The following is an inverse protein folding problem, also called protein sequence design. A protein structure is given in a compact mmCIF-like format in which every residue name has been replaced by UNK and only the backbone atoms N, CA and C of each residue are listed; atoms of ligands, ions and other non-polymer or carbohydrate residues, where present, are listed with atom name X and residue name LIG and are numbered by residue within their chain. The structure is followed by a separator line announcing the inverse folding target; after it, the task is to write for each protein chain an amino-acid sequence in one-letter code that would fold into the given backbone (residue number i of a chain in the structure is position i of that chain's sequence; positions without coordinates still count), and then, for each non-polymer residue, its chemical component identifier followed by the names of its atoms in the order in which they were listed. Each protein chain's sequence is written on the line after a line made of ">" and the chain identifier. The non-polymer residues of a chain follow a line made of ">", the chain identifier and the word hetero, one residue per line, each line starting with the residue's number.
data_IF_647398468780
#
_entry.id   IF_647398468780
#
_cell.length_a   1.000
_cell.length_b   1.000
_cell.length_c   1.000
_cell.angle_alpha   90.00
_cell.angle_beta   90.00
_cell.angle_gamma   90.00
#
_symmetry.space_group_name_H-M   'P 1'
#
loop_
_entity.id
_entity.type
_entity.pdbx_description
1 polymer ?
#
# COMPACT_ATOMS: atom_id res chain seq x y z
N UNK A 1 0.35 -6.93 -8.58
CA UNK A 1 0.51 -6.05 -7.12
C UNK A 1 -0.41 -6.11 -6.58
N UNK A 2 -0.71 -6.41 -4.80
CA UNK A 2 -1.86 -6.35 -4.11
C UNK A 2 -1.66 -5.31 -3.46
N UNK A 3 -3.07 -4.19 -3.16
CA UNK A 3 -2.62 -2.67 -2.19
C UNK A 3 -3.67 -3.27 -0.96
N UNK A 4 -3.31 -3.35 0.33
CA UNK A 4 -3.66 -3.59 0.98
C UNK A 4 -4.47 -2.04 1.95
N UNK A 5 -5.53 -1.49 2.41
CA UNK A 5 -6.50 -0.89 3.13
C UNK A 5 -6.66 -1.73 4.22
N UNK A 6 -5.62 -1.38 5.27
CA UNK A 6 -5.48 -2.70 6.38
C UNK A 6 -6.86 -2.46 7.28
N UNK A 7 -6.75 -3.58 7.80
CA UNK A 7 -8.32 -3.39 9.24
C UNK A 7 -8.55 -2.79 10.57
N UNK A 8 -9.04 -2.03 10.97
CA UNK A 8 -9.42 -1.35 12.00
C UNK A 8 -10.17 -1.39 12.77
N UNK A 9 -9.24 -1.79 14.17
CA UNK A 9 -10.58 -1.85 15.50
C UNK A 9 -11.43 -1.13 15.34
N UNK A 10 -11.14 0.04 15.57
CA UNK A 10 -12.23 1.47 15.61
C UNK A 10 -13.14 1.62 14.60
N UNK A 11 -12.63 1.22 13.63
CA UNK A 11 -13.38 1.74 12.40
C UNK A 11 -14.60 0.69 11.91
N UNK A 12 -14.70 -0.27 12.92
CA UNK A 12 -15.80 -1.37 12.50
C UNK A 12 -17.14 -1.22 12.10
N UNK A 13 -17.58 0.39 13.54
CA UNK A 13 -18.72 0.70 12.92
C UNK A 13 -18.93 1.58 12.24
N UNK A 14 -18.50 2.79 11.91
CA UNK A 14 -18.29 3.80 11.04
C UNK A 14 -16.76 3.76 10.38
N UNK A 15 -16.55 3.93 9.29
CA UNK A 15 -15.03 4.23 8.70
C UNK A 15 -14.78 5.52 8.89
N UNK A 16 -13.81 6.29 9.18
CA UNK A 16 -13.30 7.76 9.29
C UNK A 16 -12.64 8.04 8.10
N UNK A 17 -12.15 6.99 7.39
CA UNK A 17 -10.90 7.38 6.58
C UNK A 17 -11.31 6.64 5.04
N UNK A 18 -10.75 6.75 4.45
CA UNK A 18 -11.29 6.87 2.91
C UNK A 18 -9.95 6.43 2.37
N UNK A 19 -10.01 5.24 1.11
CA UNK A 19 -8.73 4.78 0.98
C UNK A 19 -7.98 5.47 -0.28
N UNK A 20 -8.45 6.82 -0.46
CA UNK A 20 -8.07 7.53 -1.63
C UNK A 20 -6.74 8.14 -1.99
N UNK A 21 -5.44 8.00 -1.52
CA UNK A 21 -4.36 7.84 -1.44
C UNK A 21 -3.80 6.15 -2.42
N UNK A 22 -4.73 5.20 -2.17
CA UNK A 22 -4.59 4.11 -2.52
C UNK A 22 -5.37 3.95 -4.35
N UNK A 23 -6.76 5.06 -4.65
CA UNK A 23 -6.97 5.06 -5.49
C UNK A 23 -5.68 5.28 -6.88
N UNK A 24 -5.41 6.56 -6.50
CA UNK A 24 -4.22 7.52 -6.95
C UNK A 24 -3.17 6.48 -7.35
N UNK A 25 -2.50 5.58 -6.65
CA UNK A 25 -1.65 4.60 -6.65
C UNK A 25 -2.39 3.81 -7.80
N UNK A 26 -3.07 2.95 -7.68
CA UNK A 26 -4.09 1.98 -8.84
C UNK A 26 -4.00 2.66 -9.51
N UNK A 27 -4.27 4.01 -10.09
CA UNK A 27 -4.26 4.88 -11.41
C UNK A 27 -3.16 5.03 -11.78
N UNK A 28 -1.99 5.69 -11.18
CA UNK A 28 -0.45 5.73 -11.55
C UNK A 28 -0.04 3.96 -11.90
N UNK A 29 -0.10 3.12 -11.04
CA UNK A 29 0.27 2.12 -11.83
C UNK A 29 -0.30 1.34 -13.18
N UNK A 30 -1.58 1.83 -13.36
CA UNK A 30 -2.31 1.51 -14.76
C UNK A 30 -1.53 2.02 -16.11
N UNK A 31 -0.97 3.90 -15.54
CA UNK A 31 -1.22 4.58 -16.68
C UNK A 31 0.65 4.11 -16.69
N UNK A 32 1.10 2.88 -16.05
CA UNK A 32 2.44 2.36 -16.67
C UNK A 32 2.46 1.04 -16.79
N UNK A 33 1.38 0.71 -16.98
CA UNK A 33 1.04 -0.50 -17.90
C UNK A 33 1.20 -1.59 -16.69
N UNK A 34 1.18 -1.53 -15.68
CA UNK A 34 1.54 -2.53 -14.54
C UNK A 34 -0.40 -2.97 -13.78
N UNK A 35 -0.51 -4.28 -13.31
CA UNK A 35 -2.09 -4.30 -12.52
C UNK A 35 -1.67 -4.08 -10.92
N UNK A 36 -2.93 -3.60 -10.51
CA UNK A 36 -2.94 -3.37 -8.84
C UNK A 36 -4.36 -4.04 -8.38
N UNK A 37 -4.39 -4.52 -7.34
CA UNK A 37 -5.47 -5.10 -7.19
C UNK A 37 -6.05 -3.98 -5.58
N UNK A 38 -6.93 -3.73 -4.88
CA UNK A 38 -7.27 -3.55 -3.62
C UNK A 38 -8.19 -3.91 -2.67
N UNK A 39 -7.42 -5.24 -2.00
CA UNK A 39 -8.05 -5.38 -0.58
C UNK A 39 -8.33 -4.43 0.46
N UNK A 40 -9.26 -4.11 0.33
CA UNK A 40 -10.09 -2.88 1.79
C UNK A 40 -10.58 -4.08 2.70
N UNK A 41 -9.61 -4.10 3.35
CA UNK A 41 -10.12 -4.95 4.50
C UNK A 41 -11.25 -4.49 5.63
N UNK A 42 -10.88 -2.85 5.91
CA UNK A 42 -12.05 -2.50 6.49
C UNK A 42 -13.49 -2.46 5.86
N UNK A 43 -13.74 -2.44 4.49
CA UNK A 43 -15.09 -2.55 4.14
C UNK A 43 -15.41 -3.74 4.31
N UNK A 44 -14.78 -5.13 3.90
CA UNK A 44 -15.05 -6.31 3.88
C UNK A 44 -14.89 -7.27 5.07
N UNK A 45 -14.51 -6.16 6.52
CA UNK A 45 -14.26 -7.11 8.03
C UNK A 45 -13.87 -7.61 7.48
N UNK A 46 -12.26 -7.77 7.19
CA UNK A 46 -11.25 -9.19 6.95
C UNK A 46 -10.35 -8.43 8.17
N UNK A 47 -10.32 -9.04 9.37
CA UNK A 47 -9.58 -9.36 10.31
C UNK A 47 -7.73 -9.55 10.01
N UNK A 48 -6.73 -9.49 10.30
CA UNK A 48 -5.62 -10.25 9.62
C UNK A 48 -5.45 -11.52 10.16
N UNK A 49 -5.83 -12.28 11.12
CA UNK A 49 -6.01 -13.65 11.68
C UNK A 49 -6.78 -14.50 10.72
N UNK A 50 -8.43 -13.91 10.11
CA UNK A 50 -9.11 -14.61 9.85
C UNK A 50 -8.86 -15.53 8.78
N UNK A 51 -9.75 -16.66 8.58
CA UNK A 51 -9.19 -17.47 7.52
C UNK A 51 -9.49 -17.34 5.88
N UNK A 52 -10.29 -15.94 6.04
CA UNK A 52 -10.97 -15.20 4.87
C UNK A 52 -9.79 -14.17 4.39
N UNK A 53 -9.32 -13.58 5.42
CA UNK A 53 -8.09 -13.10 4.74
C UNK A 53 -7.02 -14.18 3.93
N UNK A 54 -6.41 -15.17 4.95
CA UNK A 54 -5.40 -15.49 4.29
C UNK A 54 -6.24 -16.22 2.85
N UNK A 55 -7.12 -16.90 3.06
CA UNK A 55 -7.80 -17.23 1.91
C UNK A 55 -7.85 -16.50 0.54
N UNK A 56 -8.25 -15.21 0.71
CA UNK A 56 -7.27 -13.76 -0.17
C UNK A 56 -6.09 -13.33 -0.56
N UNK A 57 -5.40 -14.07 0.20
CA UNK A 57 -4.12 -13.88 -0.23
C UNK A 57 -3.09 -15.25 -0.79
N UNK A 58 -4.27 -16.06 -0.47
CA UNK A 58 -4.24 -17.48 -1.61
C UNK A 58 -4.29 -17.71 -2.82
N UNK A 59 -5.50 -17.02 -3.15
CA UNK A 59 -6.10 -16.58 -4.14
C UNK A 59 -5.67 -16.17 -4.97
N UNK A 60 -5.02 -15.00 -4.14
CA UNK A 60 -4.37 -13.65 -5.33
C UNK A 60 -3.00 -13.91 -5.62
N UNK A 61 -2.46 -14.50 -4.74
CA UNK A 61 -0.79 -15.19 -4.92
C UNK A 61 0.40 -13.85 -5.24
N UNK A 62 -0.21 -12.88 -4.59
CA UNK A 62 0.51 -11.29 -4.80
C UNK A 62 1.84 -11.82 -4.97
N UNK A 63 3.15 -11.57 -5.48
CA UNK A 63 4.28 -11.17 -5.60
C UNK A 63 4.97 -9.87 -4.81
N UNK A 64 4.26 -8.96 -4.73
CA UNK A 64 4.14 -7.63 -4.38
C UNK A 64 3.24 -7.07 -3.93
N UNK A 65 3.17 -6.69 -2.19
CA UNK A 65 2.28 -6.34 -1.50
C UNK A 65 2.53 -4.99 -0.97
N UNK A 66 1.75 -4.12 -0.99
CA UNK A 66 1.45 -2.74 -0.51
C UNK A 66 0.87 -2.37 0.73
N UNK A 67 1.09 -1.92 2.01
CA UNK A 67 -0.34 -2.37 3.08
C UNK A 67 0.22 -0.77 3.24
N UNK A 68 -1.01 -0.11 3.16
CA UNK A 68 -1.56 1.46 3.68
C UNK A 68 -1.06 1.75 5.24
N UNK A 69 -0.06 2.12 5.75
CA UNK A 69 0.28 2.19 7.48
C UNK A 69 -0.03 3.56 8.04
N UNK A 70 -1.37 3.63 8.90
CA UNK A 70 -1.36 4.96 9.66
C UNK A 70 -0.99 4.72 10.87
N UNK A 71 -0.86 5.68 12.15
CA UNK A 71 -0.27 5.58 13.44
C UNK A 71 -1.69 4.87 14.24
N UNK A 72 -2.95 5.49 13.73
CA UNK A 72 -4.05 4.52 14.29
C UNK A 72 -4.05 2.91 13.99
N UNK A 73 -4.07 2.14 13.12
CA UNK A 73 -3.64 1.10 12.40
C UNK A 73 -2.36 0.18 13.01
N UNK A 74 -1.88 0.81 13.45
CA UNK A 74 -0.46 0.16 13.65
C UNK A 74 -0.49 -1.45 14.18
N UNK A 75 -1.25 -1.50 14.84
CA UNK A 75 -0.81 -3.26 15.40
C UNK A 75 -1.63 -4.31 14.58
N UNK A 76 -2.82 -3.61 13.71
CA UNK A 76 -3.10 -4.13 12.54
C UNK A 76 -1.96 -4.59 11.62
N UNK A 77 -1.70 -3.51 11.37
CA UNK A 77 -0.69 -3.65 9.84
C UNK A 77 0.45 -4.05 10.61
N UNK A 78 1.34 -4.31 11.68
CA UNK A 78 1.85 -5.20 11.98
C UNK A 78 1.85 -6.76 11.92
N UNK A 79 0.38 -6.82 12.26
CA UNK A 79 -0.33 -8.45 12.30
C UNK A 79 -0.74 -8.68 10.68
N UNK A 80 -1.02 -8.09 9.78
CA UNK A 80 -1.16 -8.10 8.79
C UNK A 80 0.03 -8.49 7.76
N UNK A 81 1.41 -8.25 8.22
CA UNK A 81 2.75 -7.95 7.76
C UNK A 81 3.12 -9.80 8.27
N UNK A 82 2.92 -10.02 8.99
CA UNK A 82 3.38 -11.32 9.85
C UNK A 82 2.42 -12.03 8.81
N UNK A 83 0.93 -12.20 9.05
CA UNK A 83 0.38 -13.11 8.06
C UNK A 83 0.44 -13.04 6.26
N UNK A 84 1.18 -11.85 6.18
CA UNK A 84 1.74 -11.90 4.40
C UNK A 84 2.76 -12.85 4.90
N UNK A 85 3.55 -12.59 5.01
CA UNK A 85 4.90 -13.55 5.25
C UNK A 85 4.35 -14.94 5.80
N UNK A 86 3.78 -15.34 6.71
CA UNK A 86 3.31 -16.29 6.81
C UNK A 86 2.69 -17.33 5.41
N UNK A 87 1.93 -16.60 4.76
CA UNK A 87 0.96 -17.43 4.16
C UNK A 87 1.93 -17.12 2.61
N UNK A 88 2.55 -16.32 2.10
CA UNK A 88 3.27 -15.58 1.26
C UNK A 88 4.54 -15.79 1.09
N UNK A 89 5.26 -16.12 2.07
CA UNK A 89 7.23 -16.29 2.33
C UNK A 89 8.11 -15.17 1.45
N UNK A 90 7.33 -15.31 0.49
CA UNK A 90 8.58 -14.60 -0.95
C UNK A 90 7.85 -13.17 -1.03
N UNK A 91 6.96 -12.77 -0.68
CA UNK A 91 6.39 -11.82 -1.31
C UNK A 91 6.46 -10.67 -0.65
N UNK A 92 7.37 -9.73 -1.66
CA UNK A 92 8.08 -8.53 -1.36
C UNK A 92 6.42 -7.44 -0.50
N UNK A 93 7.15 -6.89 0.71
CA UNK A 93 6.21 -6.17 1.39
C UNK A 93 7.04 -4.88 1.37
N UNK A 94 5.81 -4.37 0.41
CA UNK A 94 6.00 -2.49 0.63
C UNK A 94 5.17 -1.88 1.44
N UNK A 95 5.33 -1.27 2.49
CA UNK A 95 4.60 0.05 3.33
C UNK A 95 4.79 1.61 3.14
N UNK A 96 3.43 2.32 3.02
CA UNK A 96 3.72 3.86 3.04
C UNK A 96 2.61 4.35 3.54
N UNK A 97 2.21 5.84 3.44
CA UNK A 97 1.28 6.51 4.29
C UNK A 97 2.34 7.42 5.57
N UNK A 98 1.12 7.61 6.19
CA UNK A 98 1.53 8.37 7.48
C UNK A 98 2.60 7.87 8.47
N UNK A 99 1.99 6.98 8.79
CA UNK A 99 3.35 6.25 9.46
C UNK A 99 4.40 5.91 9.19
N UNK A 100 4.73 5.26 7.90
CA UNK A 100 5.98 5.48 7.25
C UNK A 100 6.43 7.02 6.71
N UNK A 101 6.45 7.74 6.59
CA UNK A 101 6.64 8.73 6.51
C UNK A 101 6.84 9.58 7.62
N UNK A 102 6.63 9.31 8.81
CA UNK A 102 6.99 9.94 10.10
C UNK A 102 8.48 9.24 10.85
N UNK A 103 8.06 7.95 10.68
CA UNK A 103 8.89 7.19 11.38
C UNK A 103 10.49 6.39 10.07
N UNK A 104 9.89 6.49 9.06
CA UNK A 104 11.33 6.41 8.25
C UNK A 104 12.00 4.88 8.30
N UNK A 105 12.92 5.66 8.51
CA UNK A 105 14.22 4.71 8.78
C UNK A 105 13.89 3.51 9.95
N UNK A 106 13.41 4.34 10.60
CA UNK A 106 13.53 3.27 12.38
C UNK A 106 12.67 1.62 12.18
N UNK A 107 11.53 2.45 10.94
CA UNK A 107 10.69 0.79 10.91
C UNK A 107 11.15 0.18 9.97
N UNK A 108 12.55 0.05 8.98
CA UNK A 108 13.26 -0.89 8.35
C UNK A 108 14.06 -1.45 9.41
N UNK A 109 14.74 -0.62 10.34
CA UNK A 109 15.36 -1.44 11.42
C UNK A 109 14.41 -1.98 12.41
N UNK A 110 13.58 -1.94 12.77
CA UNK A 110 12.96 -2.40 13.75
C UNK A 110 12.32 -3.77 13.16
N UNK A 111 12.12 -3.70 11.67
CA UNK A 111 11.12 -4.87 11.23
C UNK A 111 11.77 -5.12 9.81
N UNK A 112 11.92 -6.62 9.86
CA UNK A 112 12.71 -7.26 9.23
C UNK A 112 12.02 -7.59 8.02
N UNK A 113 10.68 -7.99 8.23
CA UNK A 113 10.16 -8.23 7.45
C UNK A 113 9.14 -7.34 6.40
N UNK A 114 9.79 -6.08 6.36
CA UNK A 114 9.27 -4.90 5.21
C UNK A 114 11.04 -4.92 4.71
N UNK A 115 10.21 -5.08 3.01
CA UNK A 115 11.56 -4.96 2.66
C UNK A 115 11.40 -3.01 1.50
N UNK A 116 10.56 -2.70 1.57
CA UNK A 116 10.90 -1.31 1.20
C UNK A 116 9.83 -0.63 2.02
N UNK A 117 9.97 1.05 2.06
CA UNK A 117 9.19 1.89 2.46
C UNK A 117 8.75 2.88 1.56
N UNK A 118 7.62 3.65 1.18
CA UNK A 118 7.70 4.77 0.68
C UNK A 118 7.58 5.88 1.92
N UNK A 119 7.95 7.00 1.51
CA UNK A 119 7.73 8.49 2.47
C UNK A 119 7.01 9.70 1.69
N UNK A 120 6.19 10.31 2.21
CA UNK A 120 5.38 10.86 1.56
C UNK A 120 4.48 10.37 -0.09
N UNK A 121 4.77 10.91 -1.02
CA UNK A 121 3.88 10.58 -2.04
C UNK A 121 4.69 9.41 -2.78
N UNK A 122 4.06 8.21 -3.33
CA UNK A 122 4.46 7.33 -4.10
C UNK A 122 3.67 6.87 -5.34
N UNK A 123 3.32 7.83 -6.04
CA UNK A 123 2.42 7.67 -7.51
C UNK A 123 3.58 8.08 -8.63
N UNK A 124 4.61 8.42 -8.25
CA UNK A 124 5.77 8.27 -9.37
C UNK A 124 6.73 7.29 -8.54
N UNK A 125 6.67 6.98 -7.81
CA UNK A 125 8.63 5.55 -7.30
C UNK A 125 7.55 4.16 -7.13
N UNK A 126 6.39 4.19 -6.30
CA UNK A 126 6.05 2.86 -6.23
C UNK A 126 5.46 2.16 -8.55
N UNK A 127 5.43 2.55 -9.10
CA UNK A 127 5.49 1.95 -10.20
C UNK A 127 6.74 1.71 -11.05
N UNK A 128 7.88 3.13 -10.67
CA UNK A 128 9.21 2.13 -10.63
C UNK A 128 10.04 0.71 -10.32
N UNK A 129 9.59 1.05 -9.00
CA UNK A 129 10.21 -0.26 -8.48
C UNK A 129 9.13 -1.58 -8.68
N UNK A 130 7.70 -1.38 -8.86
CA UNK A 130 6.81 -2.34 -9.34
C UNK A 130 7.48 -2.68 -10.90
N UNK A 131 7.95 -2.01 -11.78
CA UNK A 131 8.66 -2.49 -12.93
C UNK A 131 9.78 -3.53 -12.42
N UNK A 132 10.69 -2.60 -11.60
CA UNK A 132 11.69 -3.50 -11.43
C UNK A 132 11.62 -4.50 -10.79
N UNK A 133 10.58 -4.90 -10.18
CA UNK A 133 10.33 -6.27 -9.27
C UNK A 133 9.83 -6.97 -10.34
N UNK A 134 9.03 -6.44 -11.38
CA UNK A 134 8.23 -7.67 -12.12
C UNK A 134 8.88 -7.82 -13.64
N UNK A 135 10.48 -7.22 -13.75
CA UNK A 135 11.96 -7.68 -14.71
C UNK A 135 12.19 -8.38 -14.60
N UNK A 136 12.84 -8.56 -12.79
CA UNK A 136 13.25 -9.52 -12.03
C UNK A 136 13.44 -10.38 -12.13
N UNK A 137 11.84 -11.49 -12.60
CA UNK A 137 11.11 -12.37 -12.51
C UNK A 137 11.77 -12.92 -13.72
N UNK A 138 12.50 -12.54 -14.42
CA UNK A 138 12.93 -13.13 -16.01
C UNK A 138 14.45 -13.93 -15.75
N UNK A 139 14.59 -14.02 -14.75
CA UNK A 139 15.97 -15.25 -14.55
C UNK A 139 17.16 -14.81 -13.74
N UNK A 140 16.79 -13.68 -13.22
CA UNK A 140 18.42 -13.28 -12.50
C UNK A 140 17.21 -12.51 -11.43
N UNK A 141 17.11 -13.34 -9.91
CA UNK A 141 16.48 -13.40 -8.71
C UNK A 141 17.56 -12.14 -7.89
N UNK A 142 18.00 -10.99 -8.60
CA UNK A 142 18.66 -10.08 -7.77
C UNK A 142 18.49 -8.73 -8.44
N UNK A 143 18.20 -8.01 -7.55
CA UNK A 143 17.45 -6.28 -7.19
C UNK A 143 18.30 -5.81 -7.70
N UNK A 144 18.92 -5.06 -8.94
CA UNK A 144 20.12 -4.37 -9.25
C UNK A 144 19.91 -3.56 -8.15
N UNK A 145 20.16 -3.08 -6.97
CA UNK A 145 20.53 -2.26 -6.05
C UNK A 145 20.74 -0.48 -6.81
N UNK A 146 21.45 -0.32 -7.52
CA UNK A 146 22.00 0.76 -8.22
C UNK A 146 20.76 1.42 -8.64
N UNK A 147 19.36 0.63 -9.44
CA UNK A 147 18.47 1.18 -9.99
C UNK A 147 17.33 1.60 -8.86
N UNK A 148 17.39 1.10 -7.60
CA UNK A 148 17.09 1.46 -6.66
C UNK A 148 17.12 2.84 -6.27
N UNK A 149 17.98 3.63 -6.51
CA UNK A 149 18.55 5.19 -6.12
C UNK A 149 17.90 6.21 -6.85
N UNK A 150 17.18 5.96 -8.09
CA UNK A 150 16.22 7.04 -8.64
C UNK A 150 14.71 6.59 -8.71
N UNK A 151 14.44 5.93 -8.07
CA UNK A 151 13.41 5.67 -7.29
C UNK A 151 12.69 7.08 -6.58
N UNK A 152 11.79 7.96 -6.36
CA UNK A 152 11.81 9.07 -5.64
C UNK A 152 11.21 8.18 -4.69
N UNK A 153 11.27 8.94 -3.31
CA UNK A 153 10.51 8.70 -2.09
C UNK A 153 11.00 7.20 -1.34
N UNK A 154 11.48 6.59 -1.95
CA UNK A 154 11.96 4.99 -1.45
C UNK A 154 13.01 5.52 -0.06
N UNK A 155 12.40 4.18 0.46
CA UNK A 155 13.26 3.84 1.66
C UNK A 155 13.56 2.72 1.31
N UNK A 156 14.51 1.81 1.48
CA UNK A 156 15.29 0.17 1.65
C UNK A 156 16.52 0.51 2.24
N UNK A 157 16.66 -1.20 2.53
CA UNK A 157 18.18 -1.57 3.20
C UNK A 157 19.08 -1.83 1.49
N UNK A 158 20.44 -1.57 1.71
CA UNK A 158 21.56 -1.58 0.04
C UNK A 158 21.83 -3.08 0.40
N UNK A 159 22.62 -3.72 -0.34
CA UNK A 159 23.21 -4.76 -0.62
C UNK A 159 24.04 -5.26 0.96
N UNK A 160 24.60 -3.86 1.61
CA UNK A 160 24.92 -3.30 2.79
C UNK A 160 24.28 -3.45 4.11
N UNK A 161 22.69 -4.26 4.12
CA UNK A 161 21.72 -3.39 5.17
C UNK A 161 21.84 -2.53 5.43
N UNK A 162 22.56 -1.39 4.84
CA UNK A 162 22.42 -0.04 5.31
C UNK A 162 20.71 1.19 5.28
N UNK A 163 20.25 1.04 5.65
CA UNK A 163 19.29 1.94 5.19
C UNK A 163 19.55 3.19 4.30
N UNK A 164 18.70 3.53 3.44
CA UNK A 164 19.14 4.21 2.21
C UNK A 164 17.87 4.91 1.90
N UNK A 165 17.74 6.45 2.05
CA UNK A 165 16.85 6.77 2.09
C UNK A 165 16.86 8.16 0.83
N UNK A 166 15.82 7.92 -0.51
CA UNK A 166 16.10 8.97 -1.68
C UNK A 166 14.86 10.16 -1.48
N UNK A 167 15.32 10.91 -2.64
CA UNK A 167 14.86 12.01 -2.49
C UNK A 167 13.21 12.00 -2.90
N UNK A 168 12.62 12.89 -2.30
CA UNK A 168 11.36 12.97 -2.65
C UNK A 168 10.81 13.53 -4.41
N UNK A 169 9.76 13.03 -4.81
CA UNK A 169 9.16 14.18 -5.94
C UNK A 169 7.60 14.43 -5.90
N UNK A 170 7.39 15.45 -6.36
CA UNK A 170 5.81 15.59 -5.86
C UNK A 170 5.36 16.47 -7.46
N UNK A 171 4.06 15.85 -7.68
CA UNK A 171 3.18 16.53 -8.76
C UNK A 171 3.19 17.36 -8.33
N UNK A 172 3.36 18.52 -9.53
CA UNK A 172 2.76 20.05 -9.34
C UNK A 172 1.48 20.15 -10.43
N UNK A 173 0.95 19.35 -10.97
CA UNK A 173 -0.25 18.90 -11.77
C UNK A 173 -1.01 17.74 -11.21
N UNK A 174 -2.15 18.63 -10.66
CA UNK A 174 -2.80 16.93 -10.10
C UNK A 174 -3.80 16.99 -11.29
N UNK A 175 -3.84 17.29 -12.33
CA UNK A 175 -4.63 16.87 -13.24
C UNK A 175 -3.89 15.75 -13.64
N UNK A 176 -2.24 15.47 -14.08
CA UNK A 176 -1.78 14.72 -14.14
C UNK A 176 -1.66 13.46 -13.58
N UNK A 177 -2.22 13.54 -12.23
CA UNK A 177 -2.13 12.10 -11.37
C UNK A 177 -3.72 11.07 -12.14
N UNK A 178 -4.40 11.59 -12.88
CA UNK A 178 -5.79 11.54 -13.67
C UNK A 178 -6.86 10.97 -12.21
N UNK A 179 -7.97 10.72 -13.15
CA UNK A 179 -8.93 10.35 -12.30
C UNK A 179 -9.00 9.25 -11.00
N UNK A 180 -9.75 8.79 -10.05
CA UNK A 180 -9.56 7.91 -9.29
C UNK A 180 -10.75 7.02 -9.64
N UNK A 181 -11.14 5.70 -9.64
CA UNK A 181 -12.53 5.10 -10.22
C UNK A 181 -12.73 5.18 -8.22
N UNK A 182 -13.90 5.70 -7.74
CA UNK A 182 -14.46 5.31 -6.98
C UNK A 182 -15.45 4.13 -6.44
N UNK A 183 -15.94 3.60 -7.56
CA UNK A 183 -16.37 2.12 -7.58
C UNK A 183 -15.71 1.07 -7.05
N UNK A 184 -14.08 0.87 -7.64
CA UNK A 184 -13.38 0.54 -7.58
C UNK A 184 -12.91 0.65 -6.06
N UNK A 185 -13.19 1.73 -5.28
CA UNK A 185 -13.11 2.60 -4.05
C UNK A 185 -14.10 2.30 -3.04
N UNK A 186 -15.03 1.38 -3.86
CA UNK A 186 -16.20 0.94 -2.93
C UNK A 186 -17.05 2.33 -1.87
N UNK A 187 -16.89 3.37 -2.56
CA UNK A 187 -17.17 4.64 -2.06
C UNK A 187 -18.66 4.64 -1.30
N UNK A 188 -19.54 3.94 -2.17
CA UNK A 188 -21.31 3.85 -1.94
C UNK A 188 -21.45 2.69 -0.92
N UNK A 189 -20.44 2.06 -0.55
CA UNK A 189 -20.04 1.11 0.57
C UNK A 189 -19.77 1.82 1.67
N UNK A 190 -18.49 2.70 1.66
CA UNK A 190 -17.83 3.74 2.52
C UNK A 190 -19.53 4.67 3.70
N UNK A 191 -20.75 5.32 2.28
CA UNK A 191 -21.16 6.12 2.58
C UNK A 191 -22.16 5.43 3.40
N UNK A 192 -22.62 4.37 3.00
CA UNK A 192 -23.38 3.58 3.17
C UNK A 192 -23.39 3.34 4.81
N UNK A 193 -22.27 3.10 5.64
CA UNK A 193 -21.73 2.78 6.74
C UNK A 193 -21.18 4.06 7.18
N UNK A 194 -22.22 5.18 6.93
CA UNK A 194 -21.72 6.32 7.32
C UNK A 194 -20.70 7.33 7.64
N UNK A 195 -19.59 6.66 6.36
CA UNK A 195 -18.19 7.76 6.12
C UNK A 195 -18.86 9.10 5.75
N UNK A 196 -18.43 10.33 6.02
CA UNK A 196 -18.64 11.32 5.42
C UNK A 196 -17.59 12.15 5.95
N UNK A 197 -17.06 13.25 4.97
CA UNK A 197 -15.90 13.94 4.82
C UNK A 197 -16.47 15.31 4.82
N UNK A 198 -16.08 16.25 6.22
CA UNK A 198 -16.49 17.30 6.23
C UNK A 198 -18.54 17.73 5.75
N UNK A 199 -19.10 17.04 5.78
CA UNK A 199 -20.41 17.06 6.42
C UNK A 199 -21.59 15.71 6.11
N UNK A 200 -22.70 15.60 6.20
CA UNK A 200 -23.20 14.31 5.67
C UNK A 200 -23.41 14.33 4.52
N UNK A 201 -23.54 13.80 3.25
CA UNK A 201 -24.19 13.48 2.49
C UNK A 201 -25.44 13.75 2.16
N UNK A 202 -26.37 14.71 1.85
CA UNK A 202 -27.59 15.12 1.65
C UNK A 202 -27.95 14.03 0.42
N UNK A 203 -28.51 13.11 0.94
CA UNK A 203 -29.44 12.44 -0.38
C UNK A 203 -30.78 13.34 -0.88
N UNK A 204 -30.77 13.86 -2.11
CA UNK A 204 -31.96 13.93 -2.59
C UNK A 204 -33.17 13.11 -2.80
N UNK A 205 -34.26 12.56 -2.29
CA UNK A 205 -35.05 11.80 -2.51
C UNK A 205 -35.54 11.45 -3.82
#
# INVERSE_FOLDING_TARGET
>A
MLLIWPYNLHARKRPELFPIGLGYLLTSLQKNGLYGHILDCCVRDLPPDSDDFKRELVLLRPNVVGISWWSNNTPMVKQTIRVVKQVLPQACIVSGGPHPTAYGDALLSAMSELDFLFFGEAEEGFPKLGRLLSEGENGTNTIDFSLLGDIPGLIYRNDKGSVRKNKQSFEKNLDALGAIDYDLLQLATYQSRGYSYGGKAIRDN
#
